data_IF_226490157742
#
_entry.id   IF_226490157742
#
_cell.length_a   1.000
_cell.length_b   1.000
_cell.length_c   1.000
_cell.angle_alpha   90.00
_cell.angle_beta   90.00
_cell.angle_gamma   90.00
#
_symmetry.space_group_name_H-M   'P 1'
#
loop_
_entity.id
_entity.type
_entity.pdbx_description
1 polymer ?
#
# COMPACT_ATOMS: atom_id res chain seq x y z
N UNK A 1 19.75 -7.01 0.18
CA UNK A 1 19.25 -7.33 1.48
C UNK A 1 17.94 -6.81 2.32
N UNK A 2 17.74 -6.18 2.16
CA UNK A 2 16.20 -5.63 2.78
C UNK A 2 15.02 -6.93 3.10
N UNK A 3 14.75 -7.13 1.12
CA UNK A 3 13.66 -8.13 1.22
C UNK A 3 14.27 -9.11 1.73
N UNK A 4 15.49 -9.79 2.00
CA UNK A 4 15.37 -11.11 2.65
C UNK A 4 14.95 -11.21 4.24
N UNK A 5 15.31 -10.02 4.05
CA UNK A 5 15.02 -9.63 5.69
C UNK A 5 14.19 -10.14 6.30
N UNK A 6 12.96 -8.87 5.15
CA UNK A 6 11.81 -9.13 5.19
C UNK A 6 10.96 -10.60 5.06
N UNK A 7 11.31 -10.98 4.03
CA UNK A 7 11.17 -12.43 4.01
C UNK A 7 11.20 -13.51 5.33
N UNK A 8 12.26 -13.18 5.86
CA UNK A 8 12.74 -14.23 7.35
C UNK A 8 11.39 -13.58 8.14
N UNK A 9 11.10 -12.37 8.60
CA UNK A 9 10.25 -11.72 9.30
C UNK A 9 8.47 -12.25 9.12
N UNK A 10 8.47 -12.46 7.73
CA UNK A 10 7.39 -12.91 7.36
C UNK A 10 6.95 -14.24 7.40
N UNK A 11 8.41 -14.88 7.49
CA UNK A 11 7.88 -16.31 7.58
C UNK A 11 7.75 -16.59 9.65
N UNK A 12 8.62 -15.52 10.14
CA UNK A 12 8.52 -15.70 11.71
C UNK A 12 6.77 -15.79 12.00
N UNK A 13 6.41 -14.91 10.97
CA UNK A 13 5.24 -14.25 11.85
C UNK A 13 3.54 -15.36 10.98
N UNK A 14 4.27 -16.68 10.48
CA UNK A 14 3.37 -17.54 9.96
C UNK A 14 3.10 -18.38 11.67
N UNK A 15 3.82 -18.00 12.66
CA UNK A 15 3.78 -18.19 13.82
C UNK A 15 2.46 -17.59 14.56
N UNK A 16 1.38 -17.75 15.19
CA UNK A 16 0.58 -17.19 15.48
C UNK A 16 0.80 -16.37 17.09
N UNK A 17 1.88 -17.42 17.65
CA UNK A 17 1.99 -16.79 19.13
C UNK A 17 3.46 -15.40 18.80
N UNK A 18 3.95 -16.05 17.63
CA UNK A 18 4.90 -15.02 17.69
C UNK A 18 4.04 -13.23 16.92
N UNK A 19 3.46 -13.57 15.92
CA UNK A 19 2.34 -12.66 15.90
C UNK A 19 1.93 -11.65 17.21
N UNK A 20 1.18 -12.57 17.78
CA UNK A 20 1.02 -11.72 18.66
C UNK A 20 1.73 -11.30 20.16
N UNK A 21 3.15 -11.84 20.21
CA UNK A 21 4.08 -11.25 20.98
C UNK A 21 4.85 -9.68 20.35
N UNK A 22 5.15 -10.18 18.74
CA UNK A 22 5.58 -8.82 18.24
C UNK A 22 4.72 -8.09 17.08
N UNK A 23 3.76 -7.65 17.82
CA UNK A 23 2.42 -7.39 16.80
C UNK A 23 3.26 -5.56 16.59
N UNK A 24 2.98 -4.87 16.94
CA UNK A 24 3.97 -3.51 16.83
C UNK A 24 4.98 -3.57 15.37
N UNK A 25 6.25 -4.49 15.94
CA UNK A 25 7.46 -4.65 14.42
C UNK A 25 6.40 -5.47 13.51
N UNK A 26 5.69 -6.23 13.62
CA UNK A 26 4.93 -6.76 12.60
C UNK A 26 4.58 -5.85 11.90
N UNK A 27 3.76 -4.67 11.98
CA UNK A 27 3.13 -3.61 11.34
C UNK A 27 3.74 -2.90 11.01
N UNK A 28 5.35 -2.45 11.65
CA UNK A 28 6.07 -1.75 10.68
C UNK A 28 6.71 -2.43 9.81
N UNK A 29 6.84 -4.13 9.86
CA UNK A 29 7.56 -4.52 8.33
C UNK A 29 6.44 -4.99 7.63
N UNK A 30 5.48 -4.95 7.85
CA UNK A 30 4.20 -4.58 6.76
C UNK A 30 4.57 -3.33 6.02
N UNK A 31 4.43 -2.45 6.94
CA UNK A 31 4.42 -0.61 6.46
C UNK A 31 5.46 -0.84 5.63
N UNK A 32 6.87 -1.04 5.52
CA UNK A 32 8.55 -1.12 4.95
C UNK A 32 8.27 -1.83 3.74
N UNK A 33 7.43 -2.91 3.82
CA UNK A 33 7.05 -3.75 2.52
C UNK A 33 6.14 -3.10 1.64
N UNK A 34 4.70 -2.95 2.35
CA UNK A 34 4.35 -1.74 1.54
C UNK A 34 4.73 -0.49 0.84
N UNK A 35 5.61 0.01 1.60
CA UNK A 35 6.46 1.30 0.98
C UNK A 35 7.33 1.29 -0.28
N UNK A 36 8.22 -0.30 0.04
CA UNK A 36 8.82 -0.81 -1.55
C UNK A 36 8.17 -0.76 -2.16
N UNK A 37 7.07 -1.61 -2.16
CA UNK A 37 6.17 -2.54 -3.59
C UNK A 37 5.51 -1.08 -4.05
N UNK A 38 4.92 -0.08 -3.42
CA UNK A 38 4.62 0.88 -3.69
C UNK A 38 5.85 2.39 -4.45
N UNK A 39 7.08 1.92 -4.01
CA UNK A 39 8.41 2.39 -4.77
C UNK A 39 9.13 1.72 -6.11
N UNK A 40 8.25 0.51 -6.21
CA UNK A 40 8.91 -0.28 -6.96
C UNK A 40 9.00 -0.14 -8.87
N UNK A 41 7.84 0.65 -9.31
CA UNK A 41 8.11 1.11 -10.34
C UNK A 41 9.00 2.27 -10.81
N UNK A 42 9.29 3.51 -9.41
CA UNK A 42 9.81 4.40 -9.66
C UNK A 42 11.18 3.87 -9.68
N UNK A 43 11.56 2.77 -8.96
CA UNK A 43 13.50 2.02 -8.91
C UNK A 43 13.19 1.52 -10.08
N UNK A 44 12.66 0.53 -10.97
CA UNK A 44 12.36 0.22 -12.00
C UNK A 44 12.77 1.00 -13.10
N UNK A 45 12.32 2.22 -13.41
CA UNK A 45 12.40 3.43 -14.29
C UNK A 45 13.30 4.08 -14.05
N UNK A 46 14.43 3.77 -12.99
CA UNK A 46 15.87 4.10 -12.80
C UNK A 46 16.95 3.29 -13.47
N UNK A 47 16.79 1.84 -13.53
CA UNK A 47 17.35 1.15 -13.46
C UNK A 47 17.04 0.12 -15.39
N UNK A 48 16.24 0.77 -16.10
CA UNK A 48 15.71 -0.07 -17.22
C UNK A 48 16.32 0.96 -18.32
N UNK A 49 15.41 0.77 -19.47
CA UNK A 49 15.71 1.63 -20.80
C UNK A 49 15.26 3.02 -20.68
N UNK A 50 14.15 3.28 -19.68
CA UNK A 50 13.91 4.43 -19.40
C UNK A 50 14.85 5.20 -18.08
N UNK A 51 16.15 4.92 -17.84
CA UNK A 51 16.75 5.52 -17.22
C UNK A 51 17.59 6.53 -18.33
N UNK A 52 17.96 5.89 -19.36
CA UNK A 52 18.36 7.40 -20.37
C UNK A 52 17.10 8.25 -20.81
N UNK A 53 16.05 7.96 -21.11
CA UNK A 53 14.82 8.60 -21.82
C UNK A 53 14.22 9.49 -20.74
N UNK A 54 14.41 11.06 -21.38
CA UNK A 54 14.27 12.04 -20.03
C UNK A 54 12.38 12.35 -19.77
N UNK A 55 12.00 11.60 -21.35
CA UNK A 55 10.47 11.92 -21.59
C UNK A 55 9.89 10.80 -20.82
N UNK A 56 10.60 9.50 -20.88
CA UNK A 56 10.10 8.67 -19.70
C UNK A 56 10.16 8.82 -18.30
N UNK A 57 11.14 9.14 -18.22
CA UNK A 57 11.51 9.75 -16.57
C UNK A 57 10.53 10.70 -16.13
N UNK A 58 10.03 12.00 -16.89
CA UNK A 58 9.00 12.76 -17.07
C UNK A 58 8.06 12.26 -16.31
N UNK A 59 7.49 10.94 -17.33
CA UNK A 59 6.06 10.34 -17.37
C UNK A 59 6.20 9.64 -15.54
N UNK A 60 7.20 8.69 -15.12
CA UNK A 60 7.42 8.45 -14.26
C UNK A 60 7.34 8.81 -13.18
N UNK A 61 7.83 10.02 -13.20
CA UNK A 61 7.88 11.20 -11.99
C UNK A 61 6.18 11.26 -11.77
N UNK A 62 5.41 11.79 -12.81
CA UNK A 62 4.17 12.34 -12.88
C UNK A 62 3.16 11.00 -11.95
N UNK A 63 3.88 9.74 -12.74
CA UNK A 63 2.86 8.90 -11.94
C UNK A 63 2.81 8.11 -10.41
N UNK A 64 4.45 8.54 -10.01
CA UNK A 64 4.95 8.33 -8.55
C UNK A 64 4.51 9.60 -7.74
N UNK A 65 4.10 10.73 -8.33
CA UNK A 65 3.78 12.56 -7.60
C UNK A 65 1.92 11.61 -7.51
N UNK A 66 1.73 11.30 -8.87
CA UNK A 66 0.04 11.01 -8.69
C UNK A 66 0.09 9.44 -7.40
N UNK A 67 0.84 8.78 -7.45
CA UNK A 67 0.21 7.82 -6.48
C UNK A 67 0.53 8.56 -5.17
N UNK A 68 1.75 9.25 -4.75
CA UNK A 68 1.58 9.80 -3.35
C UNK A 68 0.72 10.58 -2.69
N UNK A 69 -0.19 11.65 -4.20
CA UNK A 69 -0.99 12.60 -3.38
C UNK A 69 -2.05 11.24 -3.75
N UNK A 70 -2.86 10.32 -4.08
CA UNK A 70 -3.60 9.37 -3.75
C UNK A 70 -3.40 8.51 -2.45
N UNK A 71 -1.98 8.04 -2.40
CA UNK A 71 -1.46 8.08 -0.77
C UNK A 71 -2.24 8.90 0.21
N UNK A 72 -1.65 10.02 0.07
CA UNK A 72 -2.00 11.20 1.03
C UNK A 72 -3.79 11.12 1.28
N UNK A 73 -4.42 11.11 0.20
CA UNK A 73 -5.84 10.99 0.23
C UNK A 73 -6.60 10.33 0.83
N UNK A 74 -6.18 9.31 0.57
CA UNK A 74 -6.44 7.86 1.12
C UNK A 74 -5.99 7.56 2.87
N UNK A 75 -4.88 8.16 3.24
CA UNK A 75 -4.90 7.95 4.16
C UNK A 75 -5.48 8.82 5.34
N UNK A 76 -5.41 10.83 4.95
CA UNK A 76 -6.88 11.37 5.63
C UNK A 76 -7.90 10.46 5.51
N UNK A 77 -8.38 10.18 4.48
CA UNK A 77 -10.22 9.72 4.39
C UNK A 77 -9.92 8.41 5.13
N UNK A 78 -8.83 7.73 5.50
CA UNK A 78 -8.77 6.38 6.39
C UNK A 78 -9.32 7.05 7.55
N UNK A 79 -8.31 8.07 8.19
CA UNK A 79 -8.17 8.71 9.66
C UNK A 79 -9.41 8.88 9.86
N UNK A 80 -10.03 10.05 9.10
CA UNK A 80 -11.31 11.10 8.80
C UNK A 80 -12.42 9.39 9.87
N UNK A 81 -12.38 8.66 8.52
CA UNK A 81 -13.65 7.19 8.98
C UNK A 81 -13.35 6.71 10.23
N UNK A 82 -11.88 6.33 10.35
CA UNK A 82 -12.08 5.98 11.65
C UNK A 82 -12.53 6.62 13.14
N UNK A 83 -12.39 8.32 13.45
CA UNK A 83 -12.54 9.26 14.27
C UNK A 83 -14.10 9.58 13.85
N UNK A 84 -14.50 9.51 12.67
CA UNK A 84 -16.16 8.68 12.66
C UNK A 84 -16.63 7.51 13.41
N UNK A 85 -15.86 6.88 14.06
CA UNK A 85 -16.38 5.31 14.32
C UNK A 85 -16.81 4.21 13.19
N UNK A 86 -16.60 4.42 12.20
CA UNK A 86 -16.83 3.52 10.69
C UNK A 86 -16.18 2.23 11.08
N UNK A 87 -15.26 1.98 11.68
CA UNK A 87 -14.65 0.54 11.82
C UNK A 87 -15.00 0.07 13.42
N UNK A 88 -16.62 0.74 14.24
CA UNK A 88 -16.92 -0.29 15.02
C UNK A 88 -18.19 -0.29 15.14
N UNK A 89 -18.68 -0.09 13.75
CA UNK A 89 -20.37 -0.48 13.26
C UNK A 89 -19.99 -2.07 12.53
N UNK A 90 -20.81 -2.94 12.80
CA UNK A 90 -20.72 -4.41 12.29
C UNK A 90 -21.26 -4.13 10.74
N UNK A 91 -21.39 -2.92 9.93
CA UNK A 91 -21.31 -2.81 8.47
C UNK A 91 -20.03 -3.11 7.77
N UNK A 92 -19.30 -4.47 7.86
CA UNK A 92 -18.14 -5.06 7.27
C UNK A 92 -17.69 -4.60 6.02
N UNK A 93 -18.31 -3.81 5.16
CA UNK A 93 -18.12 -2.56 3.69
C UNK A 93 -17.62 -1.35 3.65
N UNK A 94 -17.93 -1.05 4.31
CA UNK A 94 -17.57 1.19 4.39
C UNK A 94 -16.40 1.35 4.51
N UNK A 95 -15.52 0.28 5.23
CA UNK A 95 -14.29 0.90 5.47
C UNK A 95 -13.35 0.86 4.77
N UNK A 96 -13.60 0.03 4.16
CA UNK A 96 -12.14 -0.34 2.89
C UNK A 96 -12.30 0.40 1.59
N UNK A 97 -13.42 0.63 1.56
CA UNK A 97 -14.24 0.94 -0.25
C UNK A 97 -15.01 2.49 -0.27
N UNK A 98 -14.87 3.39 0.85
CA UNK A 98 -15.66 4.67 0.84
C UNK A 98 -15.66 5.25 -0.48
N UNK A 99 -16.89 5.64 -0.19
CA UNK A 99 -17.33 6.90 -1.40
C UNK A 99 -16.17 7.50 -1.69
N UNK A 100 -14.93 8.39 -1.19
CA UNK A 100 -14.51 8.96 -1.14
C UNK A 100 -13.29 7.98 -2.04
N UNK A 101 -12.70 7.03 -1.43
CA UNK A 101 -11.83 5.91 -2.10
C UNK A 101 -12.27 5.80 -3.58
N UNK A 102 -13.90 5.33 -3.55
CA UNK A 102 -14.03 5.43 -5.20
C UNK A 102 -13.82 6.38 -5.93
N UNK A 103 -14.22 7.15 -5.55
CA UNK A 103 -14.06 8.16 -6.07
C UNK A 103 -12.48 8.75 -6.61
N UNK A 104 -11.88 8.92 -5.33
CA UNK A 104 -10.37 8.99 -5.79
C UNK A 104 -9.64 7.47 -6.97
N UNK A 105 -10.56 6.30 -6.90
CA UNK A 105 -9.83 5.11 -8.21
C UNK A 105 -10.22 5.66 -9.42
N UNK A 106 -11.36 6.52 -9.61
CA UNK A 106 -12.04 6.72 -10.52
C UNK A 106 -11.15 7.94 -11.33
N UNK A 107 -10.67 8.93 -10.68
CA UNK A 107 -9.85 10.07 -11.13
C UNK A 107 -7.94 9.24 -11.45
N UNK A 108 -8.13 8.02 -10.39
CA UNK A 108 -6.31 7.53 -10.62
C UNK A 108 -6.54 6.84 -11.95
N UNK A 109 -6.98 5.91 -12.33
CA UNK A 109 -7.33 5.15 -13.39
C UNK A 109 -7.33 6.56 -14.69
N UNK A 110 -8.23 7.31 -14.65
CA UNK A 110 -8.34 8.51 -15.73
C UNK A 110 -6.79 9.23 -16.06
N UNK A 111 -6.40 9.22 -14.91
CA UNK A 111 -4.88 10.16 -14.92
C UNK A 111 -4.05 8.62 -15.07
N UNK A 112 -3.98 8.01 -15.04
CA UNK A 112 -2.91 6.49 -14.99
C UNK A 112 -2.83 6.37 -16.58
N UNK A 113 -4.15 6.05 -17.14
CA UNK A 113 -4.48 5.62 -18.46
C UNK A 113 -4.16 6.94 -19.27
N UNK A 114 -4.33 8.10 -19.13
CA UNK A 114 -4.11 9.00 -20.03
C UNK A 114 -2.17 9.17 -20.09
N UNK A 115 -1.37 9.29 -18.68
CA UNK A 115 -0.30 9.34 -18.78
C UNK A 115 0.40 7.68 -19.59
N UNK A 116 0.15 6.80 -19.14
CA UNK A 116 0.40 5.46 -19.83
C UNK A 116 0.40 6.07 -21.54
N UNK A 117 -0.78 6.08 -21.96
CA UNK A 117 -1.47 6.25 -23.50
C UNK A 117 -0.24 7.46 -24.46
N UNK A 118 -0.09 8.60 -23.59
CA UNK A 118 0.70 9.64 -24.18
C UNK A 118 2.46 8.91 -23.92
N UNK A 119 2.49 8.88 -22.99
CA UNK A 119 3.94 7.76 -22.75
C UNK A 119 3.87 7.02 -23.75
N UNK A 120 3.16 5.71 -23.97
CA UNK A 120 3.23 4.99 -25.27
C UNK A 120 3.63 5.84 -26.58
N UNK A 121 3.19 6.30 -26.67
CA UNK A 121 3.10 7.16 -28.35
C UNK A 121 4.46 8.17 -28.35
N UNK A 122 4.92 8.73 -27.46
CA UNK A 122 6.14 9.81 -27.59
C UNK A 122 7.82 9.12 -27.06
N UNK A 123 7.39 7.70 -26.55
CA UNK A 123 8.76 6.96 -26.51
C UNK A 123 8.32 5.61 -27.36
N UNK A 124 9.90 5.16 -28.02
CA UNK A 124 9.77 3.63 -28.94
C UNK A 124 9.71 2.77 -28.24
N UNK A 125 8.58 2.39 -27.00
CA UNK A 125 9.19 1.43 -26.11
C UNK A 125 8.66 0.03 -26.81
N UNK A 126 9.06 -1.24 -26.02
CA UNK A 126 8.56 -2.60 -26.73
C UNK A 126 7.53 -2.52 -25.92
N UNK A 127 6.07 -3.28 -26.42
CA UNK A 127 4.82 -3.75 -26.01
C UNK A 127 4.99 -4.70 -24.75
N UNK A 128 5.81 -5.45 -24.46
CA UNK A 128 6.44 -6.16 -23.68
C UNK A 128 6.93 -5.56 -22.05
N UNK A 129 7.70 -4.49 -22.81
CA UNK A 129 8.05 -3.16 -21.69
C UNK A 129 7.04 -2.47 -20.61
N UNK A 130 5.94 -2.04 -22.10
CA UNK A 130 4.70 -1.44 -21.89
C UNK A 130 3.78 -1.88 -20.54
N UNK A 131 3.84 -3.35 -21.53
CA UNK A 131 3.14 -4.59 -20.23
C UNK A 131 3.37 -4.60 -18.94
N UNK A 132 4.53 -4.77 -18.92
CA UNK A 132 5.04 -4.96 -17.21
C UNK A 132 5.18 -3.81 -17.02
N UNK A 133 4.86 -2.25 -17.22
CA UNK A 133 5.23 -0.81 -16.47
C UNK A 133 3.57 -0.95 -16.26
N UNK A 134 2.99 -1.33 -17.21
CA UNK A 134 1.40 -0.99 -16.81
C UNK A 134 0.82 -1.73 -15.36
N UNK A 135 1.70 -3.30 -15.69
CA UNK A 135 1.18 -3.80 -14.33
C UNK A 135 1.90 -3.41 -12.82
N UNK A 136 2.87 -2.62 -12.64
CA UNK A 136 3.45 -2.54 -12.04
C UNK A 136 3.12 -0.69 -11.21
N UNK A 137 2.47 -0.35 -12.24
CA UNK A 137 1.64 1.01 -12.25
C UNK A 137 0.32 0.89 -11.16
N UNK A 138 -0.26 -0.47 -12.20
CA UNK A 138 -1.30 -0.65 -11.15
C UNK A 138 -1.12 -1.14 -9.48
N UNK A 139 0.21 -2.12 -9.36
CA UNK A 139 0.05 -2.88 -7.84
C UNK A 139 0.62 -1.17 -7.12
N UNK A 140 1.91 -0.35 -7.79
CA UNK A 140 2.32 0.83 -7.28
C UNK A 140 0.63 1.65 -6.53
N UNK A 141 -0.16 1.71 -7.46
CA UNK A 141 -1.57 2.60 -7.22
C UNK A 141 -2.47 1.46 -6.06
N UNK A 142 -2.40 0.57 -6.01
CA UNK A 142 -3.29 -0.52 -5.42
C UNK A 142 -2.69 -0.31 -3.86
N UNK A 143 -1.22 -0.28 -4.21
CA UNK A 143 -0.42 -0.08 -2.41
C UNK A 143 -0.79 0.84 -2.46
N UNK A 144 -0.48 2.23 -2.57
CA UNK A 144 -0.51 3.35 -2.34
C UNK A 144 -1.98 3.88 -1.44
N UNK A 145 -3.09 3.25 -1.80
CA UNK A 145 -4.47 3.08 -1.69
C UNK A 145 -4.51 2.36 -0.18
N UNK A 146 -4.24 1.18 -0.75
CA UNK A 146 -4.09 -0.01 1.39
C UNK A 146 -3.11 -0.06 1.93
N UNK A 147 -2.23 1.01 1.82
CA UNK A 147 -1.47 1.48 2.52
C UNK A 147 -1.60 2.14 3.76
N UNK A 148 -2.80 3.18 3.59
CA UNK A 148 -3.20 4.16 4.33
C UNK A 148 -3.93 3.21 5.54
N UNK A 149 -4.48 2.15 5.20
CA UNK A 149 -5.38 1.36 6.32
C UNK A 149 -4.16 0.54 7.53
N UNK A 150 -2.74 0.30 6.82
CA UNK A 150 -1.95 -0.15 7.17
C UNK A 150 -1.15 0.92 8.20
N UNK A 151 -1.22 2.04 7.64
CA UNK A 151 -0.48 3.38 8.69
C UNK A 151 -1.49 3.14 9.87
N UNK A 152 -2.77 3.35 9.89
CA UNK A 152 -3.82 3.48 10.58
C UNK A 152 -3.30 2.27 11.65
N UNK A 153 -3.40 1.27 11.22
CA UNK A 153 -3.14 0.26 12.10
C UNK A 153 -2.04 0.17 13.14
N UNK A 154 -0.89 0.45 12.62
CA UNK A 154 0.35 0.87 12.66
C UNK A 154 0.19 1.71 13.93
N UNK A 155 -0.56 3.12 13.96
CA UNK A 155 -0.82 3.92 14.35
C UNK A 155 -1.18 3.68 16.02
N UNK A 156 -2.57 2.80 15.57
CA UNK A 156 -3.32 2.71 16.47
C UNK A 156 -3.01 1.42 17.63
N UNK A 157 -2.28 0.54 17.05
CA UNK A 157 -1.19 0.05 17.85
C UNK A 157 0.16 0.33 19.02
N UNK A 158 0.53 1.70 18.14
CA UNK A 158 1.78 1.87 18.76
C UNK A 158 0.95 3.10 19.95
N UNK A 159 -0.07 3.73 19.53
CA UNK A 159 -0.69 4.65 20.44
C UNK A 159 -1.46 4.06 21.99
N UNK A 160 -2.67 2.83 20.92
CA UNK A 160 -3.52 2.20 21.81
C UNK A 160 -3.11 0.99 22.62
N UNK A 161 -3.18 0.85 24.22
CA UNK A 161 -2.79 -0.48 24.58
C UNK A 161 -4.22 -1.70 24.26
N UNK A 162 -5.20 -1.21 24.13
CA UNK A 162 -6.44 -2.13 23.55
C UNK A 162 -5.93 -2.66 21.66
N UNK A 163 -5.58 -2.21 21.43
CA UNK A 163 -4.80 -2.56 19.95
C UNK A 163 -3.77 -3.64 20.15
N UNK A 164 -3.25 -3.96 21.20
CA UNK A 164 -2.41 -4.89 21.83
C UNK A 164 -2.77 -5.74 22.36
N UNK A 165 -3.24 -7.45 21.96
CA UNK A 165 -3.79 -8.40 22.95
C UNK A 165 -2.34 -9.43 23.05
N UNK A 166 -2.86 -10.29 23.89
CA UNK A 166 -1.82 -11.19 24.39
C UNK A 166 -2.46 -12.94 24.15
N UNK A 167 -1.22 -13.38 23.46
CA UNK A 167 -1.56 -14.80 23.27
C UNK A 167 -2.65 -15.53 23.72
N UNK A 168 -2.42 -15.66 25.39
CA UNK A 168 -3.29 -15.60 26.54
C UNK A 168 -5.07 -15.66 26.64
N UNK A 169 -4.71 -13.88 26.29
CA UNK A 169 -6.04 -13.53 26.04
C UNK A 169 -7.03 -13.50 25.08
N UNK A 170 -6.42 -13.71 24.06
CA UNK A 170 -7.01 -13.87 22.81
C UNK A 170 -7.44 -15.24 22.48
N UNK A 171 -7.05 -16.73 23.42
CA UNK A 171 -7.16 -17.54 23.47
C UNK A 171 -8.40 -18.16 24.57
N UNK A 172 -8.11 -17.25 25.90
CA UNK A 172 -9.56 -17.10 26.46
C UNK A 172 -10.72 -16.42 25.67
N UNK A 173 -10.26 -15.64 25.09
CA UNK A 173 -11.76 -14.80 24.41
C UNK A 173 -12.28 -15.83 23.17
N UNK A 174 -11.89 -16.80 22.78
CA UNK A 174 -11.56 -18.31 22.00
C UNK A 174 -12.72 -19.23 22.19
N UNK A 175 -12.51 -19.39 24.03
CA UNK A 175 -12.64 -20.42 25.00
C UNK A 175 -11.70 -21.79 24.93
N UNK A 176 -10.75 -21.31 24.41
CA UNK A 176 -9.68 -22.43 24.18
C UNK A 176 -8.75 -22.71 25.48
N UNK A 177 -9.38 -21.83 26.56
CA UNK A 177 -8.40 -22.25 27.88
C UNK A 177 -9.51 -21.91 28.76
#
# INVERSE_FOLDING_TARGET
>A
MLFSIQIIFLIIYLFPKACFKFQKLQTLVILLYAFQLGTILFVVSIVSEMADNSTGRMYTGLLFVGAVIIHIVATLDTFKQASEGAFSSGERSTSFFSKTKGAMIKGAIIYVLILLILMYFQNDYSIDFFVMYGVGTVLMYAVAIGAAEFQLLAYCRFKFKSFNMSWAENERMRGRI
#
